data_IF_439896760442
#
_entry.id   IF_439896760442
#
_cell.length_a   1.000
_cell.length_b   1.000
_cell.length_c   1.000
_cell.angle_alpha   90.00
_cell.angle_beta   90.00
_cell.angle_gamma   90.00
#
_symmetry.space_group_name_H-M   'P 1'
#
loop_
_entity.id
_entity.type
_entity.pdbx_description
1 polymer ?
#
# COMPACT_ATOMS: atom_id res chain seq x y z
N UNK A 1 -3.12 17.81 5.26
CA UNK A 1 -2.86 17.11 5.78
C UNK A 1 -3.74 15.81 5.68
N UNK A 2 -2.94 14.25 4.99
CA UNK A 2 -3.52 13.28 4.70
C UNK A 2 -3.89 12.26 6.05
N UNK A 3 -5.01 11.53 6.48
CA UNK A 3 -4.61 9.90 7.47
C UNK A 3 -2.96 9.78 7.30
N UNK A 4 -2.68 9.50 8.62
CA UNK A 4 -1.49 8.78 8.55
C UNK A 4 -1.81 7.25 7.76
N UNK A 5 -2.51 7.08 7.36
CA UNK A 5 -3.23 5.75 6.42
C UNK A 5 -3.01 6.33 5.34
N UNK A 6 -3.19 7.24 4.65
CA UNK A 6 -3.12 7.74 2.88
C UNK A 6 -1.44 8.13 2.57
N UNK A 7 -1.08 8.03 3.55
CA UNK A 7 0.80 7.91 3.22
C UNK A 7 1.44 6.52 2.70
N UNK A 8 0.52 5.97 1.88
CA UNK A 8 0.71 4.86 2.08
C UNK A 8 1.54 4.51 0.60
N UNK A 9 1.36 5.31 -0.61
CA UNK A 9 1.12 4.43 -2.03
C UNK A 9 1.88 5.79 -3.26
N UNK A 10 2.63 6.04 -3.38
CA UNK A 10 3.22 6.85 -4.76
C UNK A 10 4.01 5.81 -5.77
N UNK A 11 3.67 5.34 -6.01
CA UNK A 11 4.67 4.03 -7.14
C UNK A 11 4.86 4.94 -8.29
N UNK A 12 6.05 5.51 -8.85
CA UNK A 12 6.64 5.31 -9.86
C UNK A 12 7.62 4.79 -10.65
N UNK A 13 7.12 3.95 -11.36
CA UNK A 13 8.66 2.78 -12.43
C UNK A 13 8.47 4.21 -13.40
N UNK A 14 9.94 4.46 -13.47
CA UNK A 14 10.41 5.59 -14.40
C UNK A 14 10.84 4.52 -15.86
N UNK A 15 10.39 4.92 -16.83
CA UNK A 15 10.28 4.29 -18.33
C UNK A 15 12.35 5.00 -18.23
N UNK A 16 13.63 4.25 -17.97
CA UNK A 16 14.87 5.00 -18.27
C UNK A 16 15.15 4.91 -19.79
N UNK A 17 15.13 5.68 -20.70
CA UNK A 17 16.25 5.61 -22.04
C UNK A 17 17.38 6.01 -21.96
N UNK A 18 18.44 4.86 -21.69
CA UNK A 18 19.58 4.87 -21.63
C UNK A 18 20.08 5.71 -22.60
N UNK A 19 20.94 6.70 -22.35
CA UNK A 19 21.94 7.48 -23.48
C UNK A 19 22.98 6.80 -23.79
N UNK A 20 23.23 5.92 -25.23
CA UNK A 20 24.35 5.23 -25.45
C UNK A 20 25.75 6.89 -25.68
N UNK A 21 26.53 6.69 -24.70
CA UNK A 21 27.83 7.40 -25.19
C UNK A 21 28.20 6.58 -25.94
N UNK A 22 28.86 6.93 -27.50
CA UNK A 22 29.60 7.01 -28.60
C UNK A 22 30.61 7.92 -29.25
N UNK A 23 30.91 8.05 -28.89
CA UNK A 23 32.23 9.24 -29.94
C UNK A 23 32.53 8.35 -31.07
N UNK A 24 31.86 9.16 -32.03
CA UNK A 24 32.61 9.09 -33.65
C UNK A 24 31.95 9.99 -34.75
N UNK A 25 32.60 11.04 -35.13
CA UNK A 25 32.29 11.35 -36.46
C UNK A 25 31.55 12.33 -37.07
N UNK A 26 32.02 13.65 -36.66
CA UNK A 26 31.96 14.60 -38.12
C UNK A 26 31.35 14.00 -39.48
N UNK A 27 30.32 14.14 -39.93
CA UNK A 27 30.47 14.55 -41.74
C UNK A 27 29.31 15.33 -41.60
N UNK A 28 28.96 15.82 -42.88
CA UNK A 28 27.96 16.69 -43.32
C UNK A 28 26.98 16.45 -44.34
N UNK A 29 25.78 17.23 -44.23
CA UNK A 29 24.96 17.37 -45.64
C UNK A 29 23.88 16.07 -46.04
N UNK A 30 22.77 16.87 -46.09
CA UNK A 30 22.29 16.03 -47.18
C UNK A 30 20.83 15.31 -46.95
N UNK A 31 19.26 15.86 -46.41
CA UNK A 31 18.25 16.59 -47.57
C UNK A 31 17.57 15.18 -47.53
N UNK A 32 16.15 15.07 -47.79
CA UNK A 32 15.17 14.50 -48.74
C UNK A 32 14.51 13.20 -48.42
N UNK A 33 13.23 13.33 -48.03
CA UNK A 33 11.81 12.47 -48.31
C UNK A 33 12.33 11.72 -49.36
N UNK A 34 11.14 10.31 -48.82
CA UNK A 34 10.18 9.52 -49.67
C UNK A 34 9.03 9.30 -49.06
N UNK A 35 8.27 9.31 -49.53
CA UNK A 35 6.71 8.40 -49.11
C UNK A 35 6.98 7.14 -49.67
N UNK A 36 5.51 6.11 -49.52
CA UNK A 36 5.20 5.15 -50.18
C UNK A 36 4.26 4.06 -49.26
N UNK A 37 2.79 4.15 -49.00
CA UNK A 37 1.95 3.99 -49.60
C UNK A 37 2.22 2.13 -50.09
N UNK A 38 0.75 1.68 -49.76
CA UNK A 38 0.17 0.37 -49.93
C UNK A 38 0.07 -0.68 -49.21
N UNK A 39 -1.29 -1.24 -49.01
CA UNK A 39 -2.41 -1.96 -48.90
C UNK A 39 -2.11 -4.11 -49.05
N UNK A 40 -3.07 -4.67 -49.19
CA UNK A 40 -4.05 -5.12 -47.82
C UNK A 40 -3.38 -6.70 -47.88
N UNK A 41 -5.04 -7.47 -47.02
CA UNK A 41 -4.93 -8.37 -47.26
C UNK A 41 -4.80 -9.84 -46.63
N UNK A 42 -5.32 -10.29 -45.76
CA UNK A 42 -5.36 -11.57 -45.61
C UNK A 42 -6.80 -12.52 -44.26
N UNK A 43 -7.29 -12.66 -45.06
CA UNK A 43 -8.54 -13.35 -43.90
C UNK A 43 -7.77 -15.12 -43.68
N UNK A 44 -8.21 -15.91 -42.62
CA UNK A 44 -8.30 -16.90 -42.04
C UNK A 44 -9.08 -17.94 -41.85
N UNK A 45 -10.28 -18.37 -41.48
CA UNK A 45 -10.94 -19.24 -40.86
C UNK A 45 -10.65 -20.51 -40.71
N UNK A 46 -11.25 -21.01 -39.31
CA UNK A 46 -12.32 -22.40 -38.96
C UNK A 46 -10.90 -23.52 -38.35
N UNK A 47 -11.03 -23.60 -37.32
CA UNK A 47 -11.48 -25.61 -37.24
C UNK A 47 -11.70 -25.37 -35.39
N UNK A 48 -12.93 -25.82 -34.90
CA UNK A 48 -13.69 -26.60 -35.61
C UNK A 48 -12.95 -28.06 -34.92
N UNK A 49 -13.17 -28.87 -33.04
CA UNK A 49 -12.95 -30.12 -32.72
C UNK A 49 -13.70 -30.39 -31.73
N UNK A 50 -14.27 -31.18 -31.54
CA UNK A 50 -15.53 -31.37 -31.18
C UNK A 50 -14.88 -33.03 -30.56
N UNK A 51 -15.56 -33.59 -29.54
CA UNK A 51 -15.28 -34.84 -28.95
C UNK A 51 -16.00 -34.90 -27.61
N UNK A 52 -17.11 -35.42 -27.25
CA UNK A 52 -17.69 -36.80 -27.96
C UNK A 52 -17.34 -38.10 -27.16
N UNK A 53 -17.83 -38.11 -25.45
CA UNK A 53 -18.78 -39.46 -25.20
C UNK A 53 -18.39 -39.38 -24.02
N UNK A 54 -19.80 -39.68 -23.31
CA UNK A 54 -20.87 -40.53 -22.89
C UNK A 54 -20.41 -42.12 -21.97
N UNK A 55 -21.37 -42.40 -21.64
CA UNK A 55 -21.41 -43.77 -20.37
C UNK A 55 -21.00 -43.93 -19.04
N UNK A 56 -21.47 -44.10 -17.97
CA UNK A 56 -22.34 -45.14 -17.65
C UNK A 56 -23.02 -44.91 -15.90
N UNK A 57 -24.28 -45.34 -15.83
CA UNK A 57 -24.92 -45.90 -15.37
C UNK A 57 -24.36 -45.95 -13.41
N UNK A 58 -25.42 -45.65 -12.48
CA UNK A 58 -26.38 -45.95 -11.72
C UNK A 58 -26.25 -47.28 -10.78
N UNK A 59 -27.07 -46.91 -9.80
CA UNK A 59 -28.03 -48.01 -8.71
C UNK A 59 -27.04 -48.08 -7.09
N UNK A 60 -27.18 -47.83 -6.39
CA UNK A 60 -27.39 -48.74 -5.13
C UNK A 60 -28.32 -48.02 -3.95
N UNK A 61 -29.38 -47.42 -3.61
CA UNK A 61 -30.29 -48.21 -2.66
C UNK A 61 -29.55 -48.86 -1.23
N UNK A 62 -29.84 -47.89 0.21
CA UNK A 62 -30.30 -48.26 1.58
C UNK A 62 -31.40 -47.70 2.20
N UNK A 63 -32.25 -47.51 2.51
CA UNK A 63 -32.88 -46.87 3.68
C UNK A 63 -32.88 -47.86 4.52
N UNK A 64 -33.07 -47.40 6.00
CA UNK A 64 -33.54 -48.52 7.35
C UNK A 64 -32.91 -47.25 8.38
N UNK A 65 -33.22 -46.67 8.96
CA UNK A 65 -34.34 -46.78 10.17
C UNK A 65 -34.03 -47.54 11.61
N UNK A 66 -34.05 -46.53 12.39
CA UNK A 66 -33.95 -46.60 14.00
C UNK A 66 -34.02 -45.57 14.58
N UNK A 67 -35.99 -45.15 15.02
CA UNK A 67 -36.04 -45.95 16.02
C UNK A 67 -35.43 -45.68 17.56
N UNK A 68 -35.90 -44.52 18.67
CA UNK A 68 -36.00 -44.44 19.80
C UNK A 68 -34.76 -44.72 20.64
N UNK A 69 -34.51 -43.96 21.74
CA UNK A 69 -33.86 -43.62 23.07
C UNK A 69 -33.46 -42.59 23.63
N UNK A 70 -34.14 -42.02 24.64
CA UNK A 70 -33.73 -41.54 25.18
C UNK A 70 -34.06 -39.74 25.59
N UNK A 71 -35.18 -39.41 26.10
CA UNK A 71 -35.90 -38.23 26.59
C UNK A 71 -35.15 -38.01 28.47
N UNK A 72 -33.94 -37.95 28.11
CA UNK A 72 -33.55 -37.15 29.70
C UNK A 72 -31.82 -36.76 29.51
N UNK A 73 -31.97 -35.42 29.66
CA UNK A 73 -31.37 -34.66 30.07
C UNK A 73 -31.01 -32.83 30.02
N UNK A 74 -31.27 -32.07 31.13
CA UNK A 74 -30.53 -31.04 30.99
C UNK A 74 -31.47 -29.71 30.52
N UNK A 75 -31.88 -28.94 31.33
CA UNK A 75 -31.75 -27.54 31.56
C UNK A 75 -30.88 -26.85 31.46
N UNK A 76 -30.03 -27.16 30.14
CA UNK A 76 -29.10 -26.03 29.67
C UNK A 76 -29.74 -24.60 29.70
N UNK A 77 -29.46 -23.95 31.10
CA UNK A 77 -29.97 -22.44 31.27
C UNK A 77 -29.06 -22.00 30.36
N UNK A 78 -28.97 -21.35 29.17
CA UNK A 78 -28.08 -20.84 28.72
C UNK A 78 -27.31 -19.46 28.79
N UNK A 79 -26.59 -19.57 29.88
CA UNK A 79 -25.50 -18.58 29.89
C UNK A 79 -24.68 -18.63 28.45
N UNK A 80 -26.01 -17.92 28.02
CA UNK A 80 -25.17 -17.14 25.79
C UNK A 80 -24.57 -16.23 26.90
N UNK A 81 -22.88 -16.13 27.64
CA UNK A 81 -22.26 -14.64 27.74
C UNK A 81 -22.24 -14.54 26.07
N UNK A 82 -22.35 -13.64 25.45
CA UNK A 82 -22.55 -13.15 24.38
C UNK A 82 -21.23 -12.62 24.23
N UNK A 83 -20.57 -14.22 23.53
CA UNK A 83 -18.56 -14.08 22.77
C UNK A 83 -18.75 -12.67 21.96
N UNK A 84 -18.50 -11.72 21.89
CA UNK A 84 -18.07 -11.44 20.47
C UNK A 84 -17.53 -11.85 19.86
N UNK A 85 -17.37 -12.50 18.33
CA UNK A 85 -16.96 -12.78 17.33
C UNK A 85 -15.36 -11.97 17.57
N UNK A 86 -14.44 -12.84 18.09
CA UNK A 86 -12.99 -12.20 18.39
C UNK A 86 -12.50 -11.37 16.78
N UNK A 87 -13.29 -11.68 15.31
CA UNK A 87 -13.36 -11.25 14.16
C UNK A 87 -14.06 -9.56 14.26
N UNK A 88 -15.17 -9.42 14.75
CA UNK A 88 -15.82 -8.89 14.96
C UNK A 88 -15.85 -7.57 15.51
N UNK A 89 -15.17 -8.25 16.86
CA UNK A 89 -14.62 -7.42 17.91
C UNK A 89 -13.36 -6.38 17.17
N UNK A 90 -12.44 -7.26 16.54
CA UNK A 90 -11.45 -6.38 15.63
C UNK A 90 -11.28 -5.86 14.28
N UNK A 91 -12.94 -5.61 13.85
CA UNK A 91 -12.99 -4.70 13.06
C UNK A 91 -13.94 -3.83 13.42
N UNK A 92 -14.47 -4.03 14.45
CA UNK A 92 -14.98 -2.67 15.64
C UNK A 92 -13.70 -1.51 16.06
N UNK A 93 -12.71 -2.41 16.65
CA UNK A 93 -11.30 -1.83 17.14
C UNK A 93 -10.54 -1.06 15.65
N UNK A 94 -10.46 -1.73 14.98
CA UNK A 94 -10.36 -0.84 13.29
C UNK A 94 -11.16 0.19 12.66
N UNK A 95 -12.62 0.07 13.09
CA UNK A 95 -13.66 1.36 12.54
C UNK A 95 -12.87 2.65 13.41
N UNK A 96 -12.76 1.96 14.55
CA UNK A 96 -12.53 3.25 15.48
C UNK A 96 -10.92 4.25 15.78
N UNK A 97 -10.25 3.12 15.54
CA UNK A 97 -9.00 3.68 14.70
C UNK A 97 -8.96 4.75 13.93
N UNK A 98 -9.98 3.68 12.66
CA UNK A 98 -9.64 5.02 11.61
C UNK A 98 -10.53 6.39 11.41
N UNK A 99 -11.16 6.40 12.54
CA UNK A 99 -12.51 7.17 12.86
C UNK A 99 -11.58 8.36 13.66
N UNK A 100 -10.39 8.10 14.65
CA UNK A 100 -9.72 8.69 15.55
C UNK A 100 -8.31 9.09 14.60
N UNK A 101 -7.95 8.68 13.48
CA UNK A 101 -6.45 9.21 13.03
C UNK A 101 -7.43 10.68 11.76
N UNK A 102 -8.51 9.99 11.18
CA UNK A 102 -8.95 11.14 11.09
C UNK A 102 -9.02 12.99 11.57
N UNK A 103 -9.62 12.31 12.63
CA UNK A 103 -10.00 13.30 13.98
C UNK A 103 -7.96 13.80 14.08
N UNK A 104 -7.34 13.14 14.45
CA UNK A 104 -6.19 13.36 14.45
C UNK A 104 -5.36 13.77 13.33
N UNK A 105 -6.03 14.04 12.21
CA UNK A 105 -5.23 14.35 10.93
C UNK A 105 -5.67 15.84 10.81
N UNK A 106 -6.77 15.64 11.00
CA UNK A 106 -7.44 17.80 11.32
C UNK A 106 -6.94 18.00 12.31
N UNK A 107 -6.28 17.51 13.57
CA UNK A 107 -5.63 18.40 15.09
C UNK A 107 -4.51 18.58 14.59
N UNK A 108 -3.85 17.69 13.67
CA UNK A 108 -2.11 17.83 12.98
C UNK A 108 -1.86 19.28 11.90
N UNK A 109 -2.99 19.57 12.01
CA UNK A 109 -3.05 20.67 10.97
C UNK A 109 -2.98 21.95 11.38
N UNK A 110 -2.29 22.09 13.12
CA UNK A 110 -1.92 23.26 14.00
C UNK A 110 -0.46 23.31 13.65
N UNK A 111 0.58 22.24 12.73
CA UNK A 111 1.82 21.88 13.19
C UNK A 111 2.38 22.19 11.61
N UNK A 112 3.78 22.81 11.73
CA UNK A 112 4.72 22.72 10.63
C UNK A 112 5.58 21.87 11.07
N UNK A 113 6.16 21.02 10.29
CA UNK A 113 7.53 20.15 10.95
C UNK A 113 8.60 19.75 9.64
N UNK A 114 9.64 19.39 9.59
CA UNK A 114 10.63 19.12 8.86
C UNK A 114 10.21 17.76 8.55
N UNK A 115 10.58 17.44 7.05
CA UNK A 115 10.86 15.79 6.58
C UNK A 115 12.05 15.74 6.58
N UNK A 116 12.15 14.06 6.80
CA UNK A 116 13.71 13.89 6.18
C UNK A 116 13.64 12.77 5.42
N UNK A 117 13.79 12.45 4.33
CA UNK A 117 13.47 11.54 3.33
C UNK A 117 14.92 11.18 2.55
N UNK A 118 15.34 9.70 3.55
CA UNK A 118 16.16 8.99 3.05
C UNK A 118 15.94 7.90 1.98
N UNK A 119 16.37 8.50 0.89
CA UNK A 119 16.24 7.06 -0.46
C UNK A 119 17.81 6.18 -0.58
N UNK A 120 17.77 5.14 -0.28
CA UNK A 120 18.94 3.83 -0.39
C UNK A 120 18.72 3.42 -1.41
N UNK A 121 19.41 3.00 -2.55
CA UNK A 121 19.60 1.82 -3.41
C UNK A 121 19.66 0.89 -3.20
N UNK A 122 19.74 -0.28 -3.58
CA UNK A 122 19.75 -1.86 -2.83
C UNK A 122 20.33 -2.52 -3.63
N UNK A 123 21.26 -3.40 -3.53
CA UNK A 123 21.97 -4.72 -4.32
C UNK A 123 21.25 -6.11 -4.08
N UNK A 124 21.26 -7.49 -4.59
CA UNK A 124 20.09 -8.46 -4.50
C UNK A 124 20.37 -8.87 -2.98
N UNK A 125 21.69 -8.75 -2.44
CA UNK A 125 22.21 -8.99 -0.60
C UNK A 125 21.41 -7.88 0.41
N UNK A 126 20.61 -7.07 -0.19
CA UNK A 126 19.91 -6.05 0.46
C UNK A 126 21.10 -4.89 1.09
N UNK A 127 22.50 -4.56 0.57
CA UNK A 127 23.49 -3.92 1.11
C UNK A 127 22.99 -2.32 0.33
N UNK A 128 23.41 -1.13 0.82
CA UNK A 128 23.05 -0.03 0.30
C UNK A 128 24.32 -0.04 -0.79
N UNK A 129 23.90 0.33 -1.86
CA UNK A 129 24.79 0.77 -3.31
C UNK A 129 24.44 2.49 -3.11
N UNK A 130 23.56 2.96 -3.26
CA UNK A 130 23.58 4.47 -2.89
C UNK A 130 22.36 4.87 -1.87
N UNK A 131 22.82 6.39 -1.10
CA UNK A 131 22.12 6.52 -0.32
C UNK A 131 21.92 8.32 -0.92
N UNK A 132 20.45 9.05 -0.32
CA UNK A 132 20.05 9.97 -0.95
C UNK A 132 19.36 10.78 -0.05
N UNK A 133 19.82 11.86 0.99
CA UNK A 133 19.44 12.21 2.05
C UNK A 133 18.58 14.04 1.98
N UNK A 134 16.80 14.19 1.98
CA UNK A 134 16.28 15.48 1.50
C UNK A 134 16.11 16.04 3.11
N UNK A 135 15.81 17.26 3.05
CA UNK A 135 15.23 17.79 4.17
C UNK A 135 14.45 18.62 3.59
N UNK A 136 13.08 18.57 3.57
CA UNK A 136 11.83 19.06 3.67
C UNK A 136 11.05 20.20 5.06
N UNK A 137 10.87 21.44 4.48
CA UNK A 137 9.94 22.16 5.36
C UNK A 137 8.27 21.88 4.84
N UNK A 138 7.56 20.73 6.09
CA UNK A 138 6.43 21.09 5.60
C UNK A 138 5.46 21.97 6.74
N UNK A 139 4.77 22.73 5.92
CA UNK A 139 3.51 23.43 6.40
C UNK A 139 1.86 23.18 6.09
N UNK A 140 1.32 23.17 7.75
CA UNK A 140 0.15 22.84 7.97
C UNK A 140 -0.96 23.30 6.88
N UNK A 141 -0.64 24.34 5.68
CA UNK A 141 -1.44 25.07 5.17
C UNK A 141 -0.90 24.41 3.60
N UNK A 142 -0.31 23.36 3.65
CA UNK A 142 -0.05 22.85 1.78
C UNK A 142 0.15 21.53 2.62
N UNK A 143 -0.72 20.67 1.06
CA UNK A 143 -0.27 19.07 1.01
C UNK A 143 1.29 19.23 0.84
N UNK A 144 1.83 18.34 2.12
CA UNK A 144 3.75 17.86 1.79
C UNK A 144 3.47 17.57 0.44
N UNK A 145 4.54 18.15 -0.35
CA UNK A 145 5.01 17.43 -1.51
C UNK A 145 5.91 16.11 -1.13
N UNK A 146 5.09 15.14 -1.29
CA UNK A 146 6.05 14.23 -1.01
C UNK A 146 7.07 13.34 -1.93
N UNK A 147 7.30 14.85 -2.97
CA UNK A 147 8.83 14.17 -4.02
C UNK A 147 8.56 13.38 -4.78
N UNK A 148 7.21 13.51 -5.61
CA UNK A 148 7.27 13.16 -6.78
C UNK A 148 9.06 13.74 -7.42
N UNK A 149 9.67 12.52 -7.94
CA UNK A 149 11.20 13.04 -8.99
C UNK A 149 11.32 14.21 -9.46
N UNK A 150 11.62 15.10 -9.07
CA UNK A 150 11.77 16.26 -9.78
C UNK A 150 12.06 16.07 -11.42
N UNK A 151 11.00 16.39 -12.33
CA UNK A 151 10.79 16.69 -13.60
C UNK A 151 11.59 16.81 -14.48
N UNK A 152 12.57 16.00 -14.17
CA UNK A 152 14.14 16.21 -15.28
C UNK A 152 13.77 14.49 -16.56
N UNK A 153 12.38 14.21 -16.89
CA UNK A 153 12.00 13.72 -17.71
C UNK A 153 10.55 14.31 -18.59
N UNK A 154 10.88 13.86 -19.77
CA UNK A 154 9.66 14.46 -20.78
C UNK A 154 8.56 13.73 -20.76
N UNK A 155 7.24 14.80 -20.97
CA UNK A 155 5.90 14.03 -21.13
C UNK A 155 5.03 14.44 -20.30
N UNK A 156 4.21 15.05 -19.73
CA UNK A 156 3.08 15.35 -19.02
C UNK A 156 1.89 14.71 -18.56
N UNK A 157 2.14 13.46 -19.38
CA UNK A 157 1.45 12.09 -18.59
C UNK A 157 1.89 11.77 -17.17
N UNK A 158 2.83 11.92 -16.94
CA UNK A 158 3.32 11.70 -15.42
C UNK A 158 2.78 12.71 -14.38
N UNK A 159 2.64 13.86 -15.14
CA UNK A 159 2.50 14.76 -14.10
C UNK A 159 0.94 14.45 -13.68
N UNK A 160 0.30 14.23 -14.69
CA UNK A 160 -1.52 13.45 -14.02
C UNK A 160 -1.07 12.38 -13.16
N UNK A 161 -0.37 11.43 -13.17
CA UNK A 161 -0.79 10.25 -12.39
C UNK A 161 0.51 10.52 -11.40
N UNK A 162 0.62 11.76 -11.07
CA UNK A 162 1.65 12.42 -9.61
C UNK A 162 0.17 13.06 -9.03
N UNK A 163 -0.77 13.18 -9.52
CA UNK A 163 -2.16 13.56 -8.89
C UNK A 163 -3.35 12.81 -9.00
N UNK A 164 -2.32 10.96 -8.97
CA UNK A 164 -3.14 9.91 -8.26
C UNK A 164 -4.37 10.62 -6.91
N UNK A 165 -5.36 10.45 -6.92
CA UNK A 165 -5.82 10.92 -5.59
C UNK A 165 -5.00 10.25 -4.37
N UNK A 166 -5.28 11.34 -3.07
CA UNK A 166 -5.14 10.26 -1.58
C UNK A 166 -5.70 9.17 -1.63
N UNK A 167 -4.80 8.39 -1.09
CA UNK A 167 -4.80 7.09 -1.14
C UNK A 167 -5.84 6.77 -0.12
N UNK A 168 -7.31 6.73 0.40
CA UNK A 168 -8.03 6.93 1.38
C UNK A 168 -8.16 5.58 2.21
N UNK A 169 -7.39 5.34 3.25
CA UNK A 169 -7.41 4.29 3.64
C UNK A 169 -8.45 3.69 4.59
N UNK A 170 -9.90 4.47 4.80
CA UNK A 170 -11.01 4.25 4.58
C UNK A 170 -11.71 3.32 3.47
N UNK A 171 -11.12 3.57 2.43
CA UNK A 171 -11.86 3.11 1.91
C UNK A 171 -11.29 1.59 1.45
N UNK A 172 -10.10 1.15 1.95
CA UNK A 172 -9.78 -0.32 2.45
C UNK A 172 -9.97 -1.35 3.31
N UNK A 173 -10.70 -0.36 4.44
CA UNK A 173 -10.77 -0.79 5.64
C UNK A 173 -11.84 -2.42 5.24
N UNK A 174 -12.51 -2.55 4.40
CA UNK A 174 -13.18 -3.42 3.71
C UNK A 174 -12.17 -4.71 3.35
N UNK A 175 -11.73 -4.25 2.70
CA UNK A 175 -10.82 -4.78 1.55
C UNK A 175 -10.04 -6.39 2.69
N UNK A 176 -10.07 -6.05 4.04
CA UNK A 176 -9.62 -6.79 4.85
C UNK A 176 -10.05 -7.46 5.47
N UNK A 177 -9.69 -8.93 6.21
CA UNK A 177 -10.20 -10.08 7.16
C UNK A 177 -9.32 -9.15 8.87
N UNK A 178 -10.09 -8.75 9.98
CA UNK A 178 -9.47 -9.11 11.03
C UNK A 178 -9.63 -9.62 11.72
N UNK A 179 -8.49 -10.09 12.81
CA UNK A 179 -7.95 -10.69 13.68
C UNK A 179 -7.53 -9.95 15.04
N UNK A 180 -7.93 -10.21 16.34
CA UNK A 180 -7.27 -9.94 17.08
C UNK A 180 -6.18 -10.78 17.38
N UNK A 181 -4.89 -10.50 17.36
CA UNK A 181 -3.66 -11.68 17.95
C UNK A 181 -3.16 -11.36 19.49
N UNK A 182 -3.94 -10.51 20.18
CA UNK A 182 -3.68 -10.15 21.53
C UNK A 182 -3.34 -8.57 22.00
N UNK A 183 -2.65 -8.59 22.97
CA UNK A 183 -1.84 -7.15 23.21
C UNK A 183 -0.90 -6.98 23.30
N UNK A 184 -0.17 -5.85 23.58
CA UNK A 184 1.53 -5.69 22.86
C UNK A 184 1.56 -4.33 23.38
N UNK A 185 3.09 -4.32 24.35
CA UNK A 185 3.16 -2.56 24.80
C UNK A 185 4.18 -1.82 23.53
N UNK A 186 3.76 -0.97 22.78
CA UNK A 186 4.44 -0.39 21.96
C UNK A 186 4.62 1.12 22.40
N UNK A 187 6.05 1.60 22.41
CA UNK A 187 6.46 2.91 23.01
C UNK A 187 5.75 2.90 24.45
N UNK A 188 5.73 1.75 25.44
CA UNK A 188 5.12 2.05 26.50
C UNK A 188 3.80 1.94 26.76
N UNK A 189 2.84 2.09 25.76
CA UNK A 189 1.68 2.17 25.93
C UNK A 189 0.91 0.65 25.13
N UNK A 190 -0.24 0.44 25.73
CA UNK A 190 -1.06 -0.89 25.84
C UNK A 190 -1.57 -0.62 24.68
N UNK A 191 -1.40 -1.95 23.35
CA UNK A 191 -1.93 -1.66 22.58
C UNK A 191 -2.96 -2.67 22.50
N UNK A 192 -3.82 -2.86 21.20
CA UNK A 192 -4.59 -4.12 20.62
C UNK A 192 -3.26 -4.44 19.36
N UNK A 193 -3.36 -5.70 19.26
CA UNK A 193 -2.46 -5.96 18.25
C UNK A 193 -3.25 -6.99 17.43
N UNK A 194 -3.68 -6.31 16.23
CA UNK A 194 -4.68 -6.72 15.34
C UNK A 194 -3.70 -7.05 13.43
N UNK A 195 -3.99 -8.66 13.62
CA UNK A 195 -3.45 -8.43 12.30
C UNK A 195 -4.51 -8.54 11.12
N UNK A 196 -4.11 -7.86 9.88
CA UNK A 196 -5.39 -7.76 8.63
C UNK A 196 -4.68 -8.69 7.72
N UNK A 197 -5.53 -9.26 6.80
CA UNK A 197 -5.56 -10.26 5.86
C UNK A 197 -5.92 -9.79 5.10
N UNK A 198 -5.45 -9.63 3.55
CA UNK A 198 -6.67 -9.44 2.33
C UNK A 198 -7.19 -10.43 1.45
N UNK A 199 -8.63 -9.61 1.52
CA UNK A 199 -9.78 -10.87 1.10
C UNK A 199 -9.80 -10.79 -0.38
N UNK A 200 -9.81 -12.20 -0.70
CA UNK A 200 -9.79 -12.90 -2.52
C UNK A 200 -10.68 -11.57 -2.98
N UNK A 201 -9.85 -11.70 -3.93
CA UNK A 201 -10.91 -11.14 -5.69
C UNK A 201 -11.21 -9.66 -5.40
N UNK A 202 -11.13 -8.87 -4.47
CA UNK A 202 -11.16 -7.60 -3.97
C UNK A 202 -10.97 -6.54 -5.25
N UNK A 203 -12.02 -5.92 -5.52
CA UNK A 203 -11.66 -5.20 -6.79
C UNK A 203 -11.11 -3.91 -6.80
N UNK A 204 -10.44 -3.40 -8.12
CA UNK A 204 -9.10 -2.55 -7.89
C UNK A 204 -9.35 -1.30 -8.88
N UNK A 205 -9.55 -0.48 -8.65
CA UNK A 205 -9.77 0.90 -9.64
C UNK A 205 -8.22 1.41 -10.24
N UNK A 206 -7.33 1.48 -9.19
CA UNK A 206 -5.88 1.51 -9.96
C UNK A 206 -5.01 0.49 -9.46
N UNK A 207 -3.89 0.99 -9.29
CA UNK A 207 -2.50 -0.10 -9.36
C UNK A 207 -1.89 0.10 -8.05
N UNK A 208 -2.35 0.87 -7.35
CA UNK A 208 -1.73 1.25 -6.17
C UNK A 208 -2.88 0.15 -4.85
N UNK A 209 -4.29 0.49 -5.43
CA UNK A 209 -5.10 -0.78 -4.58
C UNK A 209 -5.19 -1.69 -5.05
N UNK A 210 -4.81 -2.14 -6.10
CA UNK A 210 -4.37 -3.72 -6.52
C UNK A 210 -3.00 -3.94 -5.57
N UNK A 211 -1.70 -3.57 -5.27
CA UNK A 211 -0.79 -3.70 -4.52
C UNK A 211 -1.57 -3.82 -3.01
N UNK A 212 -2.21 -2.92 -2.87
CA UNK A 212 -3.28 -2.84 -1.26
C UNK A 212 -3.36 -4.96 -1.35
N UNK A 213 -3.98 -4.97 -2.01
CA UNK A 213 -5.30 -5.88 -1.59
C UNK A 213 -4.16 -7.36 -2.33
N UNK A 214 -2.92 -7.58 -1.91
CA UNK A 214 -1.47 -8.19 -1.71
C UNK A 214 -1.07 -7.81 -1.08
N UNK A 215 -1.52 -7.07 0.10
CA UNK A 215 -0.72 -6.89 1.15
C UNK A 215 -1.36 -6.99 2.82
N UNK A 216 -0.52 -7.91 3.55
CA UNK A 216 -0.95 -8.30 5.13
C UNK A 216 -0.51 -7.95 5.87
N UNK A 217 -0.49 -8.10 7.23
CA UNK A 217 0.85 -7.53 8.26
C UNK A 217 -0.45 -7.49 9.36
N UNK A 218 0.62 -6.24 10.46
CA UNK A 218 -0.59 -6.07 11.71
C UNK A 218 -0.51 -4.63 12.28
N UNK A 219 -1.47 -4.11 12.95
CA UNK A 219 -1.44 -2.67 13.51
C UNK A 219 -1.71 -2.82 14.68
N UNK A 220 -1.29 -1.93 15.27
CA UNK A 220 -0.95 -1.67 16.66
C UNK A 220 -2.35 -0.62 16.99
N UNK A 221 -3.01 -0.44 17.81
CA UNK A 221 -3.85 0.13 18.00
C UNK A 221 -4.13 0.58 19.40
N UNK A 222 -4.49 2.05 19.86
CA UNK A 222 -3.94 2.44 21.59
C UNK A 222 -5.20 1.28 22.32
N UNK A 223 -4.95 1.04 23.50
CA UNK A 223 -6.18 1.12 24.21
C UNK A 223 -6.82 1.85 24.71
N UNK A 224 -6.54 2.90 25.15
CA UNK A 224 -6.66 4.31 26.04
C UNK A 224 -7.48 5.32 24.37
N UNK A 225 -7.50 5.21 23.59
CA UNK A 225 -7.66 6.49 22.26
C UNK A 225 -8.38 5.79 21.11
N UNK A 226 -7.50 4.99 20.77
CA UNK A 226 -7.47 3.91 19.57
C UNK A 226 -6.90 4.30 18.59
N UNK A 227 -5.49 5.38 19.09
CA UNK A 227 -4.63 5.88 18.24
C UNK A 227 -3.67 4.75 17.54
N UNK A 228 -3.19 5.05 15.93
CA UNK A 228 -2.34 4.13 15.68
C UNK A 228 -0.88 4.23 15.89
N UNK A 229 -0.13 3.52 17.04
CA UNK A 229 0.86 3.25 17.67
C UNK A 229 2.10 2.77 16.39
N UNK A 230 1.49 1.98 15.40
CA UNK A 230 2.38 1.22 14.81
C UNK A 230 1.56 0.46 13.67
N UNK A 231 2.15 0.16 12.88
CA UNK A 231 1.81 -0.45 11.57
C UNK A 231 3.04 -1.27 10.50
N UNK A 232 2.48 -2.45 10.47
CA UNK A 232 3.32 -3.23 9.86
C UNK A 232 3.22 -4.30 8.59
N UNK A 233 3.44 -4.27 7.30
CA UNK A 233 2.84 -5.12 6.63
C UNK A 233 3.69 -5.45 4.90
N UNK A 234 3.25 -6.37 4.51
CA UNK A 234 3.95 -7.45 3.74
C UNK A 234 3.16 -7.72 2.30
N UNK A 235 4.28 -7.70 1.64
CA UNK A 235 3.14 -8.45 0.15
C UNK A 235 3.30 -9.60 0.10
N UNK A 236 2.02 -10.34 0.13
CA UNK A 236 1.62 -11.69 0.36
C UNK A 236 1.81 -12.41 -0.68
N UNK A 237 2.06 -11.81 -2.14
CA UNK A 237 2.65 -12.40 -3.48
C UNK A 237 2.82 -11.65 -4.67
N UNK A 238 3.84 -11.62 -5.58
CA UNK A 238 4.10 -10.60 -6.51
C UNK A 238 2.81 -10.05 -7.60
N UNK A 239 2.70 -8.81 -7.37
CA UNK A 239 1.68 -8.27 -8.03
C UNK A 239 2.54 -7.41 -9.19
N UNK A 240 1.09 -7.42 -10.08
CA UNK A 240 2.01 -6.79 -11.66
C UNK A 240 1.29 -5.49 -11.28
N UNK A 241 1.86 -4.48 -11.25
CA UNK A 241 2.16 -2.92 -11.68
C UNK A 241 1.44 -1.96 -12.48
N UNK A 242 2.16 -2.50 -13.67
CA UNK A 242 2.05 -1.89 -15.12
C UNK A 242 1.74 -2.91 -16.11
N UNK A 243 1.42 -3.41 -17.09
CA UNK A 243 0.98 -3.58 -18.11
C UNK A 243 2.28 -4.41 -18.83
N UNK A 244 1.98 -5.63 -17.83
CA UNK A 244 3.21 -6.69 -18.58
C UNK A 244 4.61 -6.34 -18.08
N UNK A 245 5.08 -5.18 -17.82
CA UNK A 245 6.56 -4.69 -17.79
C UNK A 245 7.13 -4.67 -16.24
N UNK A 246 6.15 -4.32 -15.26
CA UNK A 246 6.45 -4.21 -13.95
C UNK A 246 6.09 -5.22 -12.62
N UNK A 247 6.73 -5.64 -12.26
CA UNK A 247 6.22 -6.33 -10.95
C UNK A 247 6.66 -6.97 -9.93
N UNK A 248 6.10 -6.04 -9.03
CA UNK A 248 6.43 -6.20 -7.75
C UNK A 248 6.56 -7.32 -6.79
N UNK A 249 8.04 -7.58 -6.74
CA UNK A 249 8.07 -8.65 -6.11
C UNK A 249 7.91 -9.04 -4.13
N UNK A 250 8.75 -7.59 -4.03
CA UNK A 250 8.77 -7.07 -2.59
C UNK A 250 8.40 -5.76 -2.21
N UNK A 251 7.50 -6.10 -1.10
CA UNK A 251 6.97 -5.11 -0.43
C UNK A 251 6.83 -4.74 1.28
N UNK A 252 7.52 -4.34 1.69
CA UNK A 252 7.86 -4.26 3.31
C UNK A 252 7.30 -2.82 3.74
N UNK A 253 6.54 -2.64 4.41
CA UNK A 253 6.12 -1.36 5.03
C UNK A 253 6.09 -1.10 6.47
N UNK A 254 6.88 -0.26 7.43
CA UNK A 254 6.50 -0.17 8.61
C UNK A 254 6.30 1.39 8.76
N UNK A 255 5.60 1.90 9.49
CA UNK A 255 5.06 3.11 10.04
C UNK A 255 4.96 3.10 11.86
N UNK A 256 5.73 4.53 12.10
CA UNK A 256 5.92 4.60 13.86
C UNK A 256 5.07 5.88 13.95
N UNK A 257 4.11 6.11 15.24
CA UNK A 257 4.14 7.11 15.94
C UNK A 257 5.05 7.98 17.09
N UNK A 258 4.70 8.72 17.10
CA UNK A 258 5.11 9.83 18.37
C UNK A 258 4.30 10.63 18.76
N UNK A 259 5.02 11.11 19.87
CA UNK A 259 3.54 12.31 20.55
C UNK A 259 4.48 13.27 20.03
N UNK A 260 3.33 14.71 19.80
CA UNK A 260 3.29 15.83 19.35
C UNK A 260 3.22 17.11 20.35
N UNK A 261 3.45 18.27 19.86
CA UNK A 261 3.64 18.97 21.17
C UNK A 261 2.45 19.50 22.03
N UNK A 262 1.18 19.15 21.05
CA UNK A 262 -0.10 18.81 21.82
C UNK A 262 -0.77 17.85 22.89
N UNK A 263 0.56 16.89 22.62
CA UNK A 263 0.08 15.60 23.21
C UNK A 263 -0.66 14.57 22.55
N UNK A 264 -1.19 14.75 20.78
CA UNK A 264 -1.80 13.72 20.44
C UNK A 264 -0.36 12.77 19.76
N UNK A 265 -0.87 11.43 19.12
CA UNK A 265 -0.72 11.13 18.45
C UNK A 265 -0.13 10.95 17.12
N UNK A 266 1.51 11.22 16.40
CA UNK A 266 1.50 11.94 14.97
C UNK A 266 2.30 11.09 14.48
N UNK A 267 2.93 11.47 13.18
CA UNK A 267 3.75 10.03 12.56
C UNK A 267 5.65 10.62 12.80
N UNK A 268 5.97 9.77 13.13
CA UNK A 268 7.54 9.81 13.60
C UNK A 268 8.45 9.17 12.29
N UNK A 269 8.00 8.27 11.70
CA UNK A 269 8.90 7.54 11.09
C UNK A 269 8.03 6.76 9.85
N UNK A 270 8.02 6.60 8.79
CA UNK A 270 7.53 5.91 7.96
C UNK A 270 8.29 4.74 6.94
N UNK A 271 8.91 3.87 6.52
CA UNK A 271 10.10 2.85 5.99
C UNK A 271 8.93 2.02 5.24
N UNK A 272 9.57 2.31 4.07
CA UNK A 272 9.37 1.19 2.64
C UNK A 272 10.32 0.37 2.07
N UNK A 273 10.02 -0.46 2.10
CA UNK A 273 11.95 -1.33 1.22
C UNK A 273 10.86 -2.44 0.16
N UNK A 274 11.18 -1.87 -1.37
CA UNK A 274 10.55 -2.61 -2.38
C UNK A 274 11.40 -3.00 -3.44
N UNK A 275 10.97 -4.02 -4.19
CA UNK A 275 11.54 -4.68 -4.75
C UNK A 275 11.14 -5.07 -5.83
N UNK A 276 10.81 -4.36 -7.38
CA UNK A 276 10.56 -4.06 -8.70
C UNK A 276 10.96 -4.67 -9.69
N UNK A 277 10.80 -5.70 -10.22
CA UNK A 277 11.23 -6.55 -11.57
C UNK A 277 11.07 -5.52 -12.90
N UNK A 278 11.45 -5.22 -13.57
CA UNK A 278 11.25 -4.17 -14.90
C UNK A 278 12.10 -4.83 -15.72
N UNK A 279 11.75 -4.78 -17.31
CA UNK A 279 12.35 -5.43 -18.41
C UNK A 279 14.54 -5.23 -18.48
N UNK A 280 14.70 -4.70 -17.98
CA UNK A 280 15.98 -4.31 -18.02
C UNK A 280 16.79 -4.77 -16.59
N UNK A 281 16.32 -5.21 -15.61
CA UNK A 281 16.48 -5.29 -14.50
C UNK A 281 15.85 -5.52 -12.94
N UNK A 282 16.50 -5.45 -12.13
CA UNK A 282 15.44 -4.73 -10.67
C UNK A 282 15.81 -3.33 -10.14
N UNK A 283 14.88 -2.94 -9.62
CA UNK A 283 14.90 -1.85 -8.78
C UNK A 283 14.52 -2.06 -7.58
N UNK A 284 15.58 -1.88 -6.86
CA UNK A 284 15.50 -2.25 -5.69
C UNK A 284 15.86 -0.90 -4.25
N UNK A 285 14.67 -0.13 -3.81
CA UNK A 285 14.84 0.92 -2.93
C UNK A 285 14.45 0.82 -1.41
N UNK A 286 14.68 1.56 -0.84
CA UNK A 286 14.25 1.78 0.40
C UNK A 286 14.37 3.18 0.86
N UNK A 287 12.98 3.32 1.36
CA UNK A 287 12.37 5.15 1.42
C UNK A 287 12.29 5.45 2.97
N UNK A 288 12.77 6.13 3.90
CA UNK A 288 12.51 6.28 4.74
C UNK A 288 12.66 7.80 5.12
N UNK A 289 10.95 7.85 5.37
CA UNK A 289 10.39 9.31 5.83
C UNK A 289 10.30 9.68 7.48
N UNK A 290 11.07 10.76 7.83
CA UNK A 290 11.28 10.57 9.48
C UNK A 290 10.70 12.44 9.18
N UNK A 291 9.76 12.34 10.64
CA UNK A 291 9.11 14.06 10.58
C UNK A 291 9.80 13.73 11.97
N UNK A 292 10.30 15.47 12.10
CA UNK A 292 10.77 15.56 12.81
C UNK A 292 10.85 17.35 13.24
N UNK A 293 11.04 17.83 14.64
CA UNK A 293 11.19 19.29 14.37
C UNK A 293 9.57 19.55 14.68
N UNK A 294 8.58 19.66 15.10
CA UNK A 294 7.31 19.85 14.84
C UNK A 294 7.14 21.01 15.90
N UNK A 295 6.39 21.94 15.30
CA UNK A 295 6.19 23.55 15.49
C UNK A 295 4.60 23.80 15.30
N UNK A 296 4.06 24.73 16.49
CA UNK A 296 2.78 25.37 16.05
C UNK A 296 2.80 26.35 15.61
N UNK A 297 2.12 26.22 13.93
CA UNK A 297 2.02 27.50 13.00
C UNK A 297 2.59 28.38 13.47
N UNK A 298 3.01 29.53 12.80
CA UNK A 298 3.09 30.40 13.14
C UNK A 298 3.77 31.62 14.74
N UNK A 299 4.38 30.09 15.27
CA UNK A 299 5.44 30.34 16.28
C UNK A 299 6.97 30.21 15.45
N UNK A 300 7.15 30.01 14.32
CA UNK A 300 8.18 30.64 13.93
C UNK A 300 8.35 32.67 14.05
N UNK A 301 9.00 33.44 14.76
CA UNK A 301 9.77 34.37 14.24
C UNK A 301 10.03 34.25 13.14
N UNK A 302 9.74 35.14 12.23
CA UNK A 302 10.20 35.42 10.59
C UNK A 302 11.83 35.52 10.87
N UNK A 303 12.66 34.76 10.39
CA UNK A 303 13.97 35.47 10.36
C UNK A 303 14.85 36.85 9.91
N UNK A 304 14.82 37.50 10.83
CA UNK A 304 15.06 39.09 10.42
C UNK A 304 16.00 38.76 8.95
N UNK A 305 15.36 39.59 7.94
CA UNK A 305 16.51 39.51 7.13
C UNK A 305 17.41 40.63 7.25
N UNK A 306 18.20 40.88 7.72
CA UNK A 306 19.34 41.48 7.66
C UNK A 306 20.05 42.22 6.25
#
# INVERSE_FOLDING_TARGET
MEPVCSLFFSFHASEGRIGNDSSSERLRTGVCLTAGSGYPIGKGRKASCSMTKRILRLLFLSRSVWVLGGWLLGLWLGWGAAWADPSEEAYRIVRRLAEQDKRLAERRRQFDYDLIIIREKLDAERRIVSESKQRQAVYADRPPDYGSRPEKGPEGETAKAAQEEPFEVLNVIDHYYYSLDGSERVNGVDCYKIRFTPRPNMPYRNREEKVVNAVWGHLWASKEDYSLLQNEGFLGHPVSVAWFFARLYELEFRWESQRLPNGDWGPKEVRYRYAVHIPFGWLRERVIRESVDFRYRGSGKKPAVR
#
